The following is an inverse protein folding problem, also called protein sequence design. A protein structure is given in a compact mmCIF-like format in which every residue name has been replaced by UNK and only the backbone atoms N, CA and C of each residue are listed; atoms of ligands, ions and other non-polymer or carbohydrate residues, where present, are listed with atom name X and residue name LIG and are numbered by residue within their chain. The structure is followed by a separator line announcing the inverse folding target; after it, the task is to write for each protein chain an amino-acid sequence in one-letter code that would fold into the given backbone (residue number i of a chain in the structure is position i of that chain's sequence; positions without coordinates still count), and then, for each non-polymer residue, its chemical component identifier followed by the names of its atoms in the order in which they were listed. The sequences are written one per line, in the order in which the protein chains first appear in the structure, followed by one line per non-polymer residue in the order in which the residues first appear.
data_IF_218843357135
#
_entry.id   IF_218843357135
#
_cell.length_a   1.000
_cell.length_b   1.000
_cell.length_c   1.000
_cell.angle_alpha   90.00
_cell.angle_beta   90.00
_cell.angle_gamma   90.00
#
_symmetry.space_group_name_H-M   'P 1'
#
loop_
_entity.id
_entity.type
_entity.pdbx_description
1 polymer ?
#
# COMPACT_ATOMS: atom_id res chain seq x y z
N UNK A 1 9.71 17.76 -12.19
CA UNK A 1 9.52 17.05 -13.04
C UNK A 1 8.40 15.68 -12.59
N UNK A 2 7.16 15.80 -13.67
CA UNK A 2 6.37 14.52 -13.26
C UNK A 2 6.91 13.04 -13.55
N UNK A 3 7.02 12.64 -12.72
CA UNK A 3 6.64 11.05 -13.43
C UNK A 3 6.01 10.03 -13.10
N UNK A 4 5.89 8.51 -13.95
CA UNK A 4 4.97 7.67 -13.72
C UNK A 4 5.26 6.25 -13.19
N UNK A 5 5.28 5.58 -12.49
CA UNK A 5 5.96 3.95 -12.74
C UNK A 5 4.24 3.61 -12.36
N UNK A 6 4.39 1.96 -13.04
CA UNK A 6 2.91 1.20 -13.06
C UNK A 6 3.56 0.16 -12.28
N UNK A 7 2.56 -0.45 -11.65
CA UNK A 7 3.46 -1.68 -10.65
C UNK A 7 1.88 -2.06 -10.69
N UNK A 8 2.08 -3.86 -10.78
CA UNK A 8 1.09 -5.33 -10.37
C UNK A 8 1.11 -4.74 -9.08
N UNK A 9 -0.15 -5.27 -8.35
CA UNK A 9 -0.84 -5.13 -7.03
C UNK A 9 -1.55 -6.32 -6.78
N UNK A 10 -1.43 -6.75 -5.66
CA UNK A 10 -2.71 -7.59 -4.83
C UNK A 10 -4.36 -6.63 -5.29
N UNK A 11 -5.08 -6.84 -5.96
CA UNK A 11 -6.82 -6.31 -5.83
C UNK A 11 -6.88 -5.11 -4.44
N UNK A 12 -6.62 -5.96 -3.64
CA UNK A 12 -7.00 -4.99 -2.12
C UNK A 12 -5.85 -4.06 -1.83
N UNK A 13 -4.34 -4.26 -2.30
CA UNK A 13 -3.99 -3.53 -2.35
C UNK A 13 -4.16 -1.99 -3.13
N UNK A 14 -4.31 -2.19 -4.14
CA UNK A 14 -4.85 -1.10 -5.35
C UNK A 14 -6.38 -0.54 -4.66
N UNK A 15 -6.82 -1.32 -4.37
CA UNK A 15 -8.40 -0.27 -3.95
C UNK A 15 -7.97 0.46 -2.04
N UNK A 16 -7.07 0.28 -1.79
CA UNK A 16 -6.20 0.75 -0.86
C UNK A 16 -5.74 2.03 -0.64
N UNK A 17 -4.71 1.81 -1.84
CA UNK A 17 -4.13 3.32 -2.12
C UNK A 17 -4.79 3.82 -3.15
N UNK A 18 -6.04 3.35 -3.68
CA UNK A 18 -6.83 4.64 -4.26
C UNK A 18 -8.05 5.19 -3.57
N UNK A 19 -8.09 4.35 -2.36
CA UNK A 19 -8.58 5.16 -1.28
C UNK A 19 -8.15 6.56 -0.72
N UNK A 20 -6.97 5.90 -0.26
CA UNK A 20 -5.47 6.64 0.66
C UNK A 20 -5.37 8.29 -0.14
N UNK A 21 -5.24 7.97 -1.33
CA UNK A 21 -4.26 8.95 -2.07
C UNK A 21 -5.68 9.72 -3.42
N UNK A 22 -6.63 9.03 -2.68
CA UNK A 22 -7.56 9.87 -4.21
C UNK A 22 -7.89 9.33 -5.39
N UNK A 23 -7.25 8.00 -5.46
CA UNK A 23 -6.64 8.01 -6.98
C UNK A 23 -8.42 8.04 -7.95
N UNK A 24 -8.47 8.10 -8.81
CA UNK A 24 -8.38 8.13 -10.35
C UNK A 24 -8.71 7.81 -11.42
N UNK A 25 -9.37 7.22 -12.23
CA UNK A 25 -9.18 7.00 -13.61
C UNK A 25 -8.88 7.74 -14.61
N UNK A 26 -8.02 7.09 -15.50
CA UNK A 26 -7.57 7.93 -16.32
C UNK A 26 -7.59 7.09 -18.11
N UNK A 27 -8.66 7.62 -18.83
CA UNK A 27 -8.89 6.96 -20.29
C UNK A 27 -7.65 7.78 -21.04
N UNK A 28 -6.96 6.73 -21.35
CA UNK A 28 -5.51 6.60 -22.65
C UNK A 28 -5.82 5.48 -23.54
N UNK A 29 -5.80 6.00 -24.75
CA UNK A 29 -5.89 4.69 -25.89
C UNK A 29 -6.90 4.28 -25.54
N UNK A 30 -8.11 4.27 -25.32
CA UNK A 30 -9.37 3.60 -24.97
C UNK A 30 -8.90 2.38 -24.10
N UNK A 31 -7.96 3.01 -23.18
CA UNK A 31 -7.79 1.85 -21.66
C UNK A 31 -7.99 2.43 -20.75
N UNK A 32 -8.79 2.38 -19.42
CA UNK A 32 -8.76 3.08 -18.70
C UNK A 32 -7.96 2.05 -17.33
N UNK A 33 -6.75 3.51 -16.98
CA UNK A 33 -6.10 3.10 -15.69
C UNK A 33 -6.08 4.18 -14.61
N UNK A 34 -5.93 3.11 -13.75
CA UNK A 34 -6.19 3.29 -12.58
C UNK A 34 -4.64 4.26 -12.35
N UNK A 35 -4.70 5.32 -11.46
CA UNK A 35 -4.04 5.99 -11.70
C UNK A 35 -4.28 6.83 -9.88
N UNK A 36 -2.77 7.21 -9.24
CA UNK A 36 -2.77 7.72 -7.68
C UNK A 36 -1.87 9.29 -8.23
N UNK A 37 -2.14 10.54 -7.75
CA UNK A 37 -1.14 10.86 -7.58
C UNK A 37 -0.23 11.09 -6.16
N UNK A 38 0.79 11.20 -6.05
CA UNK A 38 1.75 11.18 -4.82
C UNK A 38 2.61 12.52 -4.75
N UNK A 39 2.28 13.31 -3.92
CA UNK A 39 2.96 14.49 -3.16
C UNK A 39 4.07 13.90 -2.06
N UNK A 40 5.36 14.15 -2.73
CA UNK A 40 6.65 14.23 -2.22
C UNK A 40 6.73 14.07 -0.43
N UNK A 41 5.83 14.43 0.31
CA UNK A 41 5.95 14.86 1.36
C UNK A 41 5.04 13.17 1.79
N UNK A 42 4.55 13.07 1.68
CA UNK A 42 3.37 11.32 1.78
C UNK A 42 4.47 10.69 1.86
N UNK A 43 3.61 9.39 2.64
CA UNK A 43 5.18 8.39 3.23
C UNK A 43 5.43 7.72 1.65
N UNK A 44 4.27 7.30 0.67
CA UNK A 44 4.69 6.31 -0.65
C UNK A 44 5.82 7.47 -1.27
N UNK A 45 5.58 8.74 -1.66
CA UNK A 45 6.35 9.72 -2.04
C UNK A 45 7.91 9.54 -1.81
N UNK A 46 8.16 9.93 -0.40
CA UNK A 46 9.40 9.47 0.86
C UNK A 46 9.86 8.10 0.42
N UNK A 47 8.81 7.16 0.26
CA UNK A 47 9.77 5.85 -0.37
C UNK A 47 10.23 5.50 -1.42
N UNK A 48 9.35 6.22 -2.75
CA UNK A 48 9.60 6.57 -3.52
C UNK A 48 11.00 7.14 -4.28
N UNK A 49 10.87 8.18 -3.64
CA UNK A 49 12.21 9.07 -3.32
C UNK A 49 13.69 8.41 -2.82
N UNK A 50 13.44 7.71 -1.63
CA UNK A 50 14.53 6.90 -1.34
C UNK A 50 15.33 5.42 -1.94
N UNK A 51 14.06 4.80 -2.90
CA UNK A 51 14.46 4.05 -4.10
C UNK A 51 14.93 4.33 -5.06
N UNK A 52 14.81 5.61 -5.47
CA UNK A 52 14.69 6.25 -6.94
C UNK A 52 16.63 6.61 -6.81
N UNK A 53 17.00 6.53 -7.96
CA UNK A 53 18.46 6.46 -8.46
C UNK A 53 19.09 7.10 -9.76
N UNK A 54 20.12 8.01 -10.29
CA UNK A 54 20.37 8.45 -10.98
C UNK A 54 20.19 7.05 -11.90
N UNK A 55 19.79 7.39 -13.15
CA UNK A 55 20.07 5.84 -14.26
C UNK A 55 20.25 6.73 -15.68
N UNK A 56 21.49 6.39 -15.97
CA UNK A 56 21.62 7.16 -17.07
C UNK A 56 21.05 6.83 -18.46
N UNK A 57 20.18 5.37 -18.46
CA UNK A 57 20.15 5.17 -19.43
C UNK A 57 18.17 4.57 -19.25
N UNK A 58 17.55 4.53 -20.52
CA UNK A 58 16.46 4.38 -20.31
C UNK A 58 16.31 2.43 -19.96
N UNK A 59 15.66 2.50 -18.83
CA UNK A 59 15.00 1.42 -18.74
C UNK A 59 13.63 0.69 -19.65
N UNK A 60 13.87 -0.86 -19.34
CA UNK A 60 12.61 -1.38 -20.46
C UNK A 60 11.27 -1.17 -19.24
N UNK A 61 10.04 -0.36 -20.14
CA UNK A 61 8.75 -0.23 -19.57
C UNK A 61 8.21 -0.86 -19.27
N UNK A 62 8.17 -1.49 -17.80
CA UNK A 62 7.18 -2.72 -17.79
C UNK A 62 5.85 -2.11 -17.93
N UNK A 63 5.34 -3.05 -18.55
CA UNK A 63 3.48 -2.86 -19.00
C UNK A 63 2.92 -3.90 -18.52
N UNK A 64 3.05 -3.90 -17.11
CA UNK A 64 1.75 -4.92 -16.20
C UNK A 64 0.12 -5.16 -16.27
N UNK A 65 -0.29 -6.24 -16.83
CA UNK A 65 -1.56 -6.37 -17.44
C UNK A 65 -2.18 -7.12 -15.99
N UNK A 66 -3.29 -7.02 -16.18
CA UNK A 66 -4.03 -7.15 -14.55
C UNK A 66 -5.03 -6.52 -14.01
N UNK A 67 -6.08 -6.91 -13.21
CA UNK A 67 -6.92 -6.50 -12.73
C UNK A 67 -6.10 -5.22 -11.46
N UNK A 68 -5.23 -5.49 -11.01
CA UNK A 68 -3.79 -5.16 -9.73
C UNK A 68 -3.10 -4.23 -10.24
N UNK A 69 -3.14 -3.62 -11.45
CA UNK A 69 -2.45 -2.61 -12.10
C UNK A 69 -2.86 -0.96 -11.10
N UNK A 70 -2.05 -0.50 -11.47
CA UNK A 70 -1.68 0.45 -10.00
C UNK A 70 -0.41 1.27 -10.98
N UNK A 71 -0.92 2.44 -11.45
CA UNK A 71 -0.26 3.78 -12.09
C UNK A 71 0.11 5.04 -11.04
N UNK A 72 1.19 5.39 -10.36
CA UNK A 72 1.78 6.10 -9.39
C UNK A 72 2.53 7.16 -10.27
N UNK A 73 1.75 8.60 -10.15
CA UNK A 73 2.26 9.44 -10.36
C UNK A 73 3.13 10.27 -9.43
N UNK A 74 4.37 10.71 -9.81
CA UNK A 74 5.36 11.19 -8.37
C UNK A 74 6.03 12.62 -8.67
N UNK A 75 6.45 12.97 -8.40
CA UNK A 75 7.44 14.69 -8.70
C UNK A 75 8.86 13.84 -8.55
N UNK A 76 9.71 14.10 -9.62
CA UNK A 76 11.04 14.31 -9.11
C UNK A 76 12.18 15.41 -9.77
N UNK A 77 12.47 16.30 -9.33
CA UNK A 77 13.64 16.97 -9.56
C UNK A 77 14.28 16.74 -10.37
N UNK A 78 15.18 15.34 -10.83
CA UNK A 78 16.23 15.72 -11.72
C UNK A 78 15.34 14.49 -12.65
N UNK A 79 15.92 14.41 -14.53
CA UNK A 79 15.53 13.46 -15.30
C UNK A 79 15.98 12.39 -15.31
N UNK A 80 17.09 12.22 -14.69
CA UNK A 80 18.04 11.04 -14.88
C UNK A 80 17.31 9.90 -13.38
N UNK A 81 16.74 10.73 -12.39
CA UNK A 81 16.39 9.78 -11.08
C UNK A 81 15.19 9.16 -11.17
N UNK A 82 14.97 7.99 -11.12
CA UNK A 82 14.01 6.76 -11.61
C UNK A 82 14.37 5.62 -10.31
N UNK A 83 12.93 5.18 -10.71
CA UNK A 83 12.50 3.92 -9.54
C UNK A 83 13.44 3.15 -10.20
N UNK A 84 14.59 1.61 -10.07
CA UNK A 84 14.60 0.98 -10.81
C UNK A 84 13.93 -0.05 -10.87
N UNK A 85 14.42 -0.86 -12.04
CA UNK A 85 13.16 -2.12 -12.05
C UNK A 85 13.27 -3.04 -11.20
N UNK A 86 14.70 -3.38 -10.57
CA UNK A 86 15.14 -4.21 -9.56
C UNK A 86 14.42 -3.87 -8.36
N UNK A 87 14.16 -2.51 -8.46
CA UNK A 87 13.77 -2.16 -6.74
C UNK A 87 11.80 -1.93 -6.57
N UNK A 88 11.27 -2.49 -7.98
CA UNK A 88 9.84 -2.86 -7.84
C UNK A 88 9.39 -3.76 -6.77
N UNK A 89 9.59 -4.91 -6.75
CA UNK A 89 8.75 -5.76 -5.53
C UNK A 89 9.42 -5.29 -4.29
N UNK A 90 10.37 -4.51 -3.86
CA UNK A 90 10.66 -4.17 -2.65
C UNK A 90 9.67 -2.93 -2.66
N UNK A 91 9.54 -2.01 -3.47
CA UNK A 91 8.48 -0.96 -3.16
C UNK A 91 7.08 -1.66 -3.07
N UNK A 92 6.86 -3.12 -3.40
CA UNK A 92 5.24 -3.59 -3.31
C UNK A 92 5.29 -4.23 -2.36
N UNK A 93 6.60 -4.70 -1.71
CA UNK A 93 6.39 -5.22 -0.04
C UNK A 93 6.04 -4.21 1.11
N UNK A 94 7.02 -2.88 0.89
CA UNK A 94 6.67 -1.86 1.47
C UNK A 94 5.36 -1.47 1.57
N UNK A 95 4.61 -1.14 0.05
CA UNK A 95 3.67 -0.72 0.43
C UNK A 95 2.52 -2.07 1.33
N UNK A 96 2.79 -3.01 0.76
CA UNK A 96 1.89 -4.04 1.78
C UNK A 96 2.21 -3.88 3.06
N UNK A 97 3.34 -3.30 3.46
CA UNK A 97 3.33 -3.18 5.34
C UNK A 97 3.15 -1.55 5.35
N UNK A 98 2.45 -0.50 5.02
CA UNK A 98 1.86 0.31 4.73
C UNK A 98 0.14 -0.06 5.53
N UNK A 99 0.09 -0.78 4.44
CA UNK A 99 -1.51 -1.24 4.89
C UNK A 99 -1.91 -1.98 5.83
N UNK A 100 -0.94 -3.24 6.18
CA UNK A 100 -1.01 -4.09 7.57
C UNK A 100 -0.94 -2.98 8.43
N UNK A 101 0.24 -1.58 8.70
CA UNK A 101 0.11 -1.02 9.73
C UNK A 101 -0.89 -0.34 9.88
N UNK A 102 -1.45 -0.05 8.69
CA UNK A 102 -2.76 1.61 8.80
C UNK A 102 -3.97 0.30 9.37
N UNK A 103 -4.19 -0.80 9.20
CA UNK A 103 -5.17 -1.73 9.62
C UNK A 103 -5.10 -1.79 11.21
N UNK A 104 -3.84 -1.88 11.27
CA UNK A 104 -3.20 -2.42 12.81
C UNK A 104 -3.71 -1.32 13.72
N UNK A 105 -2.89 0.27 13.31
CA UNK A 105 -3.51 1.36 13.77
C UNK A 105 -4.86 1.80 14.14
N UNK A 106 -5.75 1.73 12.89
CA UNK A 106 -7.06 1.61 12.85
C UNK A 106 -8.00 0.83 13.84
N UNK A 107 -7.65 -0.04 14.10
CA UNK A 107 -8.27 -1.25 14.63
C UNK A 107 -8.15 -1.33 15.99
N UNK A 108 -6.62 -0.78 16.52
CA UNK A 108 -6.16 -0.27 17.96
C UNK A 108 -6.85 0.48 18.38
N UNK A 109 -7.00 1.76 18.23
CA UNK A 109 -7.24 2.73 18.25
C UNK A 109 -8.65 2.41 18.68
N UNK A 110 -9.66 1.67 18.51
CA UNK A 110 -10.86 1.28 18.42
C UNK A 110 -10.74 0.15 19.21
N UNK A 111 -10.32 -0.69 19.40
CA UNK A 111 -10.17 -1.59 20.58
C UNK A 111 -9.48 -1.66 21.82
N UNK A 112 -8.45 -1.05 22.10
CA UNK A 112 -7.44 -0.48 22.81
C UNK A 112 -9.29 0.28 23.83
N UNK A 113 -9.75 0.82 23.53
CA UNK A 113 -11.35 1.76 24.22
C UNK A 113 -12.20 0.74 24.71
N UNK A 114 -12.28 -0.24 23.40
CA UNK A 114 -14.11 -0.82 24.09
C UNK A 114 -13.62 -2.03 24.39
N UNK A 115 -12.28 -2.80 23.94
CA UNK A 115 -12.50 -4.00 24.20
C UNK A 115 -12.98 -4.87 23.23
N UNK A 116 -13.09 -6.51 23.61
CA UNK A 116 -13.64 -7.46 23.44
C UNK A 116 -13.70 -7.90 21.99
N UNK A 117 -14.01 -8.50 20.88
CA UNK A 117 -13.77 -9.15 19.46
C UNK A 117 -13.41 -8.23 18.76
N UNK A 118 -11.80 -7.98 18.12
CA UNK A 118 -11.31 -6.67 17.23
C UNK A 118 -12.07 -6.87 15.99
N UNK A 119 -12.88 -8.00 15.56
CA UNK A 119 -13.46 -8.76 14.27
C UNK A 119 -14.44 -8.22 13.60
N UNK A 120 -15.35 -7.22 13.67
CA UNK A 120 -15.99 -6.03 13.17
C UNK A 120 -14.94 -4.86 12.64
N UNK A 121 -13.93 -4.68 13.90
CA UNK A 121 -13.02 -2.89 13.33
C UNK A 121 -12.60 -3.56 11.97
N UNK A 122 -11.90 -4.85 12.10
CA UNK A 122 -11.27 -5.11 11.00
C UNK A 122 -12.02 -5.16 9.85
N UNK A 123 -13.35 -5.58 9.60
CA UNK A 123 -14.13 -5.98 8.73
C UNK A 123 -14.59 -4.58 8.05
N UNK A 124 -15.16 -3.53 9.43
CA UNK A 124 -14.89 -2.35 9.05
C UNK A 124 -13.90 -0.94 8.47
N UNK A 125 -13.09 -1.41 8.69
CA UNK A 125 -11.59 -0.64 8.27
C UNK A 125 -11.45 -1.32 6.89
N UNK A 126 -11.66 -2.58 6.38
CA UNK A 126 -11.93 -3.22 5.14
C UNK A 126 -13.20 -2.56 3.87
N UNK A 127 -14.08 -2.36 4.77
CA UNK A 127 -15.76 -1.86 4.06
C UNK A 127 -15.22 -0.67 3.93
N UNK A 128 -14.88 0.98 4.31
CA UNK A 128 -14.40 1.88 4.50
C UNK A 128 -13.62 2.39 3.05
N UNK A 129 -12.54 1.01 2.34
CA UNK A 129 -12.08 1.03 1.36
C UNK A 129 -12.24 0.47 -0.08
N UNK A 130 -13.62 -0.15 0.10
CA UNK A 130 -14.38 -1.02 -0.51
C UNK A 130 -13.85 -2.25 -0.68
N UNK A 131 -12.87 -2.87 0.20
CA UNK A 131 -12.47 -4.27 0.47
C UNK A 131 -13.42 -5.11 0.37
N UNK A 132 -13.86 -5.85 -0.66
CA UNK A 132 -14.47 -7.29 -0.54
C UNK A 132 -13.75 -8.33 0.43
N UNK A 133 -14.46 -8.89 1.56
CA UNK A 133 -13.83 -10.36 2.25
C UNK A 133 -14.07 -11.26 1.61
N UNK A 134 -13.09 -11.65 1.34
CA UNK A 134 -12.98 -13.51 0.89
C UNK A 134 -13.36 -13.55 -0.69
N UNK A 135 -13.45 -11.94 -1.33
CA UNK A 135 -12.69 -11.76 -3.06
C UNK A 135 -11.90 -11.09 -2.82
N UNK A 136 -11.37 -10.03 -2.57
CA UNK A 136 -10.11 -9.52 -2.52
C UNK A 136 -9.16 -9.79 -1.69
N UNK A 137 -9.88 -10.27 -0.23
CA UNK A 137 -8.95 -10.16 0.45
C UNK A 137 -9.35 -11.60 1.49
N UNK A 138 -8.79 -12.54 2.12
CA UNK A 138 -9.29 -13.40 2.87
C UNK A 138 -9.63 -13.20 4.44
N UNK A 139 -10.45 -12.87 5.23
CA UNK A 139 -10.64 -12.43 6.17
C UNK A 139 -10.20 -12.95 7.29
N UNK A 140 -9.62 -13.73 7.21
CA UNK A 140 -8.91 -14.29 8.50
C UNK A 140 -7.54 -14.13 8.38
N UNK A 141 -6.81 -13.48 6.93
CA UNK A 141 -5.63 -13.34 6.67
C UNK A 141 -5.94 -11.43 7.29
N UNK A 142 -6.69 -11.02 7.32
CA UNK A 142 -6.94 -9.55 7.39
C UNK A 142 -6.97 -9.56 9.15
N UNK A 143 -7.81 -10.48 9.82
CA UNK A 143 -7.90 -10.48 11.44
C UNK A 143 -5.87 -10.94 11.68
N UNK A 144 -5.48 -11.78 10.99
CA UNK A 144 -3.89 -12.25 11.63
C UNK A 144 -3.20 -10.94 11.45
N UNK A 145 -3.56 -9.94 10.60
CA UNK A 145 -2.65 -8.54 10.93
C UNK A 145 -2.60 -8.39 12.21
N UNK A 146 -3.82 -7.91 12.82
CA UNK A 146 -4.17 -7.46 14.13
C UNK A 146 -3.42 -8.65 15.40
N UNK A 147 -3.83 -9.86 14.69
CA UNK A 147 -3.70 -10.60 16.09
C UNK A 147 -2.32 -10.91 15.91
N UNK A 148 -1.45 -10.88 15.19
CA UNK A 148 0.66 -11.11 15.29
C UNK A 148 0.34 -10.17 15.97
N UNK A 149 0.03 -8.92 15.48
CA UNK A 149 0.64 -7.82 16.45
C UNK A 149 0.30 -7.45 18.04
N UNK A 150 -0.64 -7.94 18.22
CA UNK A 150 -1.21 -8.29 19.43
C UNK A 150 -0.55 -9.20 20.64
N UNK A 151 0.52 -10.32 19.57
CA UNK A 151 1.01 -11.65 20.22
C UNK A 151 2.48 -10.83 20.37
N UNK A 152 2.81 -10.16 19.27
CA UNK A 152 4.10 -9.32 19.37
C UNK A 152 4.23 -8.67 20.30
N UNK A 153 3.24 -7.87 20.58
CA UNK A 153 3.09 -6.62 22.16
C UNK A 153 3.29 -7.55 23.26
N UNK A 154 2.07 -8.84 23.27
CA UNK A 154 1.91 -9.77 24.53
C UNK A 154 3.45 -10.30 24.81
N UNK A 155 4.36 -10.72 24.05
CA UNK A 155 6.28 -11.12 24.09
C UNK A 155 6.76 -10.07 24.38
N UNK A 156 6.44 -9.10 23.47
CA UNK A 156 7.62 -8.27 24.33
C UNK A 156 7.72 -7.53 25.81
N UNK A 157 6.38 -7.44 26.55
CA UNK A 157 6.16 -6.88 27.66
C UNK A 157 6.50 -8.21 28.89
N UNK A 158 6.61 -9.54 28.39
CA UNK A 158 6.76 -10.58 28.78
C UNK A 158 8.06 -10.36 29.19
N UNK A 159 9.14 -9.95 28.23
CA UNK A 159 10.56 -9.75 28.38
C UNK A 159 10.90 -9.16 29.20
N UNK A 160 9.68 -7.74 29.04
CA UNK A 160 10.26 -6.44 30.17
C UNK A 160 9.81 -6.95 31.54
N UNK A 161 8.87 -7.42 31.84
CA UNK A 161 8.64 -8.08 33.06
C UNK A 161 9.05 -9.31 33.99
N UNK A 162 10.01 -9.84 33.27
CA UNK A 162 11.30 -10.91 33.77
C UNK A 162 12.18 -10.33 33.46
#
# INVERSE_FOLDING_TARGET
MTKKITLSLPVYLKKFFLYEYHGYQVERNGSTFDEIHIEKSSELGKLIHLISRPIPFTQAVQKPSGPGVLSIRYYSREKIHEVPVEKIPLLVAQMEEIFRRTIICEVRGIHDTVGGDYGPYVAQSLKRRSIERDVDLDYQTARKIYRDHMEKLIRKNAKINA
#
